data_IF_459121935344
#
_entry.id   IF_459121935344
#
_cell.length_a   1.000
_cell.length_b   1.000
_cell.length_c   1.000
_cell.angle_alpha   90.00
_cell.angle_beta   90.00
_cell.angle_gamma   90.00
#
_symmetry.space_group_name_H-M   'P 1'
#
loop_
_entity.id
_entity.type
_entity.pdbx_description
1 polymer ?
#
# COMPACT_ATOMS: atom_id res chain seq x y z
N UNK A 1 -18.36 -38.78 -6.89
CA UNK A 1 -18.23 -37.96 -5.97
C UNK A 1 -17.03 -37.56 -5.18
N UNK A 2 -16.38 -38.92 -4.68
CA UNK A 2 -15.22 -38.65 -4.19
C UNK A 2 -14.01 -38.36 -5.22
N UNK A 3 -13.85 -38.62 -6.33
CA UNK A 3 -12.74 -38.02 -7.62
C UNK A 3 -13.43 -37.29 -7.95
N UNK A 4 -14.50 -36.41 -8.39
CA UNK A 4 -14.80 -35.60 -8.51
C UNK A 4 -14.12 -34.38 -7.78
N UNK A 5 -14.15 -34.48 -6.45
CA UNK A 5 -13.84 -33.33 -5.24
C UNK A 5 -12.01 -33.54 -4.99
N UNK A 6 -11.37 -35.30 -5.01
CA UNK A 6 -9.75 -34.81 -5.39
C UNK A 6 -9.62 -34.21 -6.17
N UNK A 7 -10.13 -34.16 -7.42
CA UNK A 7 -9.88 -33.43 -8.89
C UNK A 7 -10.28 -32.00 -8.66
N UNK A 8 -11.07 -31.45 -7.70
CA UNK A 8 -11.14 -29.81 -7.72
C UNK A 8 -9.94 -29.15 -6.85
N UNK A 9 -9.89 -30.57 -5.31
CA UNK A 9 -8.68 -30.12 -4.56
C UNK A 9 -7.40 -29.90 -5.17
N UNK A 10 -7.04 -30.85 -6.25
CA UNK A 10 -5.86 -30.79 -7.19
C UNK A 10 -5.48 -29.66 -7.57
N UNK A 11 -6.52 -29.36 -8.43
CA UNK A 11 -6.78 -28.22 -9.53
C UNK A 11 -6.52 -26.82 -8.37
N UNK A 12 -6.91 -26.79 -7.34
CA UNK A 12 -7.33 -25.55 -6.50
C UNK A 12 -5.15 -25.46 -5.46
N UNK A 13 -5.02 -26.43 -5.29
CA UNK A 13 -3.60 -26.83 -4.54
C UNK A 13 -2.76 -26.34 -6.01
N UNK A 14 -2.35 -26.26 -7.35
CA UNK A 14 -1.64 -26.07 -8.38
C UNK A 14 -2.14 -24.36 -8.85
N UNK A 15 -3.15 -24.45 -8.51
CA UNK A 15 -3.35 -22.42 -8.27
C UNK A 15 -3.12 -21.38 -7.40
N UNK A 16 -2.82 -22.65 -6.51
CA UNK A 16 -2.39 -21.28 -5.17
C UNK A 16 -0.85 -21.34 -5.39
N UNK A 17 -0.16 -22.61 -5.59
CA UNK A 17 1.03 -22.59 -5.83
C UNK A 17 1.43 -21.61 -6.99
N UNK A 18 0.52 -21.54 -8.56
CA UNK A 18 0.99 -20.73 -8.81
C UNK A 18 1.04 -19.20 -8.56
N UNK A 19 0.15 -18.86 -8.03
CA UNK A 19 0.34 -17.46 -7.00
C UNK A 19 1.04 -17.21 -6.52
N UNK A 20 1.76 -18.44 -5.47
CA UNK A 20 2.41 -18.45 -4.47
C UNK A 20 3.86 -18.13 -5.50
N UNK A 21 4.19 -18.80 -6.63
CA UNK A 21 5.41 -18.16 -7.38
C UNK A 21 5.30 -17.25 -8.05
N UNK A 22 4.14 -16.70 -8.66
CA UNK A 22 4.31 -15.65 -9.47
C UNK A 22 4.34 -14.25 -8.25
N UNK A 23 4.37 -14.34 -6.71
CA UNK A 23 4.25 -13.48 -5.93
C UNK A 23 6.11 -13.60 -5.78
N UNK A 24 6.56 -14.62 -5.79
CA UNK A 24 8.26 -14.71 -5.68
C UNK A 24 8.91 -14.17 -7.01
N UNK A 25 8.33 -14.61 -8.11
CA UNK A 25 8.76 -13.93 -9.40
C UNK A 25 8.67 -12.51 -9.37
N UNK A 26 7.79 -12.02 -9.12
CA UNK A 26 7.26 -9.89 -8.73
C UNK A 26 8.32 -9.67 -7.88
N UNK A 27 8.08 -10.56 -6.55
CA UNK A 27 9.18 -9.69 -5.64
C UNK A 27 10.62 -10.09 -5.92
N UNK A 28 11.24 -10.96 -6.83
CA UNK A 28 12.61 -10.24 -7.43
C UNK A 28 12.93 -9.44 -8.51
N UNK A 29 11.19 -9.35 -9.39
CA UNK A 29 11.52 -8.37 -10.93
C UNK A 29 11.16 -7.34 -10.03
N UNK A 30 10.79 -7.01 -8.61
CA UNK A 30 10.54 -5.40 -8.48
C UNK A 30 11.87 -4.67 -7.06
N UNK A 31 13.03 -5.69 -7.12
CA UNK A 31 13.92 -5.33 -6.54
C UNK A 31 15.44 -5.05 -7.62
N UNK A 32 14.83 -5.75 -8.29
CA UNK A 32 15.78 -5.96 -10.03
C UNK A 32 16.90 -4.64 -10.50
N UNK A 33 16.02 -3.58 -10.02
CA UNK A 33 16.24 -1.94 -10.35
C UNK A 33 15.44 -1.02 -9.97
N UNK A 34 15.84 0.26 -9.83
CA UNK A 34 15.20 1.09 -9.24
C UNK A 34 13.62 1.48 -10.13
N UNK A 35 13.79 1.32 -11.44
CA UNK A 35 12.60 1.90 -12.24
C UNK A 35 11.19 0.74 -12.02
N UNK A 36 11.90 -0.72 -11.54
CA UNK A 36 11.15 -1.61 -11.29
C UNK A 36 10.28 -1.46 -9.64
N UNK A 37 11.50 -0.84 -8.63
CA UNK A 37 10.57 -0.17 -7.56
C UNK A 37 9.53 0.69 -7.40
N UNK A 38 10.20 1.81 -8.36
CA UNK A 38 9.57 2.82 -7.89
C UNK A 38 8.24 2.21 -8.54
N UNK A 39 8.26 1.61 -9.86
CA UNK A 39 6.68 1.39 -10.71
C UNK A 39 6.07 0.83 -9.52
N UNK A 40 6.43 -0.18 -8.51
CA UNK A 40 5.90 -0.76 -7.52
C UNK A 40 5.35 0.13 -6.45
N UNK A 41 6.12 1.09 -6.19
CA UNK A 41 5.73 2.09 -4.99
C UNK A 41 4.59 2.49 -5.49
N UNK A 42 4.68 2.92 -6.75
CA UNK A 42 3.35 3.93 -7.39
C UNK A 42 2.03 2.90 -7.28
N UNK A 43 2.21 1.82 -8.00
CA UNK A 43 1.07 0.69 -7.26
C UNK A 43 0.68 0.87 -5.93
N UNK A 44 1.71 0.44 -5.23
CA UNK A 44 1.85 0.30 -3.50
C UNK A 44 0.54 1.45 -2.74
N UNK A 45 0.97 3.10 -3.42
CA UNK A 45 0.50 4.23 -3.05
C UNK A 45 -0.53 4.20 -3.13
N UNK A 46 -1.60 3.69 -4.17
CA UNK A 46 -3.09 3.26 -4.88
C UNK A 46 -3.97 2.82 -3.83
N UNK A 47 -2.63 1.75 -3.40
CA UNK A 47 -3.55 0.05 -2.93
C UNK A 47 -2.89 0.36 -1.33
N UNK A 48 -2.83 1.21 -0.42
CA UNK A 48 -2.31 1.16 0.42
C UNK A 48 -2.71 0.23 1.71
N UNK A 49 -3.84 -0.15 1.64
CA UNK A 49 -4.60 -0.88 2.10
C UNK A 49 -4.52 -2.18 2.31
N UNK A 50 -3.74 -2.32 1.65
CA UNK A 50 -3.71 -3.95 1.01
C UNK A 50 -1.74 -4.05 1.43
N UNK A 51 -2.05 -5.72 2.13
CA UNK A 51 -0.63 -5.84 2.15
C UNK A 51 0.33 -5.90 1.02
N UNK A 52 1.60 -6.21 1.63
CA UNK A 52 2.58 -5.74 0.99
C UNK A 52 2.56 -7.16 -0.27
N UNK A 53 2.56 -8.52 0.32
CA UNK A 53 2.17 -9.54 -0.78
C UNK A 53 0.91 -9.61 -1.53
N UNK A 54 -0.11 -9.02 -1.34
CA UNK A 54 -1.50 -8.74 -2.13
C UNK A 54 -0.78 -6.95 -3.10
N UNK A 55 -0.13 -6.42 -2.73
CA UNK A 55 -0.34 -5.62 -3.51
C UNK A 55 0.58 -6.18 -4.68
N UNK A 56 1.86 -6.86 -4.25
CA UNK A 56 2.56 -7.97 -5.09
C UNK A 56 1.83 -8.11 -6.43
N UNK A 57 0.81 -8.81 -6.01
CA UNK A 57 -0.14 -9.87 -6.99
C UNK A 57 -1.06 -8.81 -7.58
N UNK A 58 -1.46 -7.92 -7.00
CA UNK A 58 -2.30 -6.79 -8.07
C UNK A 58 -1.08 -6.23 -9.11
N UNK A 59 0.03 -5.48 -8.56
CA UNK A 59 0.95 -4.98 -9.34
C UNK A 59 1.03 -5.57 -10.26
N UNK A 60 1.66 -7.11 -10.38
CA UNK A 60 2.03 -7.76 -11.57
C UNK A 60 0.37 -8.30 -12.32
N UNK A 61 -1.04 -8.50 -11.76
CA UNK A 61 -2.02 -8.70 -13.10
C UNK A 61 -2.60 -7.86 -13.26
N UNK A 62 -2.32 -6.80 -12.52
CA UNK A 62 -3.09 -5.28 -12.88
C UNK A 62 -2.27 -4.18 -12.49
N UNK A 63 -1.19 -4.02 -13.34
CA UNK A 63 -0.45 -2.36 -12.87
C UNK A 63 -1.21 -1.27 -12.47
N UNK A 64 -2.32 -1.19 -13.81
CA UNK A 64 -2.79 0.29 -13.67
C UNK A 64 -4.28 -0.09 -12.62
N UNK A 65 -4.35 -0.98 -11.76
CA UNK A 65 -5.38 -0.80 -10.52
C UNK A 65 -5.29 0.74 -9.66
N UNK A 66 -6.40 0.95 -9.55
CA UNK A 66 -6.44 1.88 -8.35
C UNK A 66 -7.66 1.85 -7.43
N UNK A 67 -8.68 1.26 -7.48
CA UNK A 67 -9.08 0.54 -6.47
C UNK A 67 -9.98 -1.01 -6.11
N UNK A 68 -9.49 -1.89 -5.38
CA UNK A 68 -9.93 -2.73 -6.00
C UNK A 68 -10.42 -3.27 -4.50
N UNK A 69 -11.33 -4.44 -5.06
CA UNK A 69 -12.34 -5.08 -3.66
C UNK A 69 -12.99 -5.99 -3.89
N UNK A 70 -13.38 -7.39 -3.20
CA UNK A 70 -14.15 -8.56 -3.68
C UNK A 70 -15.42 -7.84 -4.59
N UNK A 71 -16.04 -9.28 -4.79
CA UNK A 71 -17.73 -8.68 -5.59
C UNK A 71 -18.33 -8.08 -4.74
N UNK A 72 -18.69 -8.89 -3.50
CA UNK A 72 -19.44 -8.42 -2.23
C UNK A 72 -19.53 -7.50 -1.74
N UNK A 73 -18.19 -6.34 -2.07
CA UNK A 73 -18.21 -4.87 -1.21
C UNK A 73 -18.65 -4.32 -2.55
N UNK A 74 -18.30 -4.80 -3.79
CA UNK A 74 -18.58 -3.97 -4.94
C UNK A 74 -20.11 -3.97 -5.12
N UNK A 75 -20.64 -5.14 -5.30
CA UNK A 75 -22.45 -5.39 -5.14
C UNK A 75 -22.78 -5.11 -4.37
N UNK A 76 -22.54 -5.30 -3.00
CA UNK A 76 -23.85 -5.22 -1.78
C UNK A 76 -23.52 -3.78 -1.52
N UNK A 77 -22.43 -3.46 -0.90
CA UNK A 77 -22.03 -1.73 -0.78
C UNK A 77 -22.00 -1.00 -1.32
N UNK A 78 -21.35 -0.97 -2.56
CA UNK A 78 -21.12 -0.11 -3.57
C UNK A 78 -22.14 -0.24 -4.37
N UNK A 79 -23.19 -0.80 -5.06
CA UNK A 79 -23.97 -1.05 -5.93
C UNK A 79 -23.04 -0.89 -7.42
N UNK A 80 -22.11 -1.47 -7.31
CA UNK A 80 -21.24 -1.85 -8.84
C UNK A 80 -21.24 -3.28 -9.11
N UNK A 81 -21.41 -2.84 -10.11
CA UNK A 81 -21.71 -4.48 -10.80
C UNK A 81 -19.90 -4.88 -11.76
N UNK A 82 -19.43 -6.00 -11.47
CA UNK A 82 -18.58 -6.20 -11.91
C UNK A 82 -19.13 -6.71 -13.36
N UNK A 83 -18.51 -6.20 -14.03
CA UNK A 83 -18.55 -6.83 -15.63
C UNK A 83 -18.25 -8.18 -16.09
N UNK A 84 -19.34 -8.95 -16.69
CA UNK A 84 -19.67 -10.19 -17.21
C UNK A 84 -18.06 -10.28 -17.73
N UNK A 85 -17.60 -11.57 -17.42
CA UNK A 85 -16.01 -11.67 -18.06
C UNK A 85 -14.99 -11.46 -17.83
N UNK A 86 -15.36 -10.55 -16.68
CA UNK A 86 -13.93 -9.58 -16.42
C UNK A 86 -13.15 -10.74 -15.60
N UNK A 87 -11.83 -11.05 -15.89
CA UNK A 87 -11.24 -12.01 -14.87
C UNK A 87 -10.86 -11.03 -13.56
N UNK A 88 -10.68 -11.68 -12.56
CA UNK A 88 -10.61 -11.14 -11.12
C UNK A 88 -9.10 -11.61 -10.79
N UNK A 89 -8.84 -10.68 -10.06
CA UNK A 89 -7.42 -10.59 -9.42
C UNK A 89 -7.03 -11.72 -8.15
N UNK A 90 -6.24 -12.91 -8.56
CA UNK A 90 -6.26 -13.77 -7.37
C UNK A 90 -5.25 -13.06 -6.49
N UNK A 91 -5.59 -13.24 -5.06
CA UNK A 91 -4.98 -13.21 -3.54
C UNK A 91 -4.84 -14.24 -3.21
N UNK A 92 -3.56 -14.88 -2.65
CA UNK A 92 -3.27 -15.72 -1.41
C UNK A 92 -3.76 -15.18 -0.21
N UNK A 93 -4.85 -15.83 0.48
CA UNK A 93 -5.51 -15.26 1.98
C UNK A 93 -5.36 -16.73 2.56
N UNK A 94 -5.62 -16.79 4.18
CA UNK A 94 -6.22 -17.56 4.31
C UNK A 94 -7.37 -18.19 5.01
N UNK A 95 -8.13 -18.70 4.72
CA UNK A 95 -9.20 -19.50 5.18
C UNK A 95 -9.66 -20.52 6.09
N UNK A 96 -10.44 -20.32 7.67
CA UNK A 96 -9.97 -21.65 8.22
C UNK A 96 -8.99 -21.79 8.37
N UNK A 97 -8.08 -21.52 8.45
CA UNK A 97 -6.23 -21.79 8.92
C UNK A 97 -5.83 -22.49 7.75
N UNK A 98 -6.28 -22.68 6.47
CA UNK A 98 -5.38 -23.20 5.21
C UNK A 98 -5.65 -22.02 3.93
N UNK A 99 -4.62 -22.09 3.13
CA UNK A 99 -4.10 -20.96 2.31
C UNK A 99 -5.50 -21.71 1.47
N UNK A 100 -5.78 -20.24 0.69
CA UNK A 100 -6.74 -20.08 -0.24
C UNK A 100 -6.46 -18.93 -1.01
N UNK A 101 -7.48 -19.17 -2.48
CA UNK A 101 -7.22 -17.64 -3.33
C UNK A 101 -8.75 -17.44 -2.80
N UNK A 102 -8.44 -16.16 -3.16
CA UNK A 102 -9.72 -15.20 -3.08
C UNK A 102 -9.50 -13.82 -4.41
N UNK A 103 -10.60 -13.33 -4.72
CA UNK A 103 -10.55 -12.71 -5.82
C UNK A 103 -11.05 -11.30 -5.49
N UNK A 104 -10.53 -10.27 -6.63
CA UNK A 104 -10.93 -8.90 -6.03
C UNK A 104 -10.73 -8.44 -7.75
N UNK A 105 -11.51 -7.12 -7.51
CA UNK A 105 -11.57 -6.74 -8.78
C UNK A 105 -10.94 -5.13 -8.89
N UNK A 106 -10.83 -4.55 -9.85
CA UNK A 106 -10.68 -2.93 -9.85
C UNK A 106 -11.96 -2.24 -10.09
N UNK A 107 -11.92 -0.98 -9.84
CA UNK A 107 -12.73 0.07 -10.39
C UNK A 107 -13.36 0.00 -11.27
N UNK A 108 -12.38 -0.24 -12.38
CA UNK A 108 -12.58 -0.11 -13.43
C UNK A 108 -13.59 -1.20 -14.30
N UNK A 109 -13.35 -2.50 -13.58
CA UNK A 109 -14.08 -3.73 -13.53
C UNK A 109 -15.18 -3.57 -13.72
N UNK A 110 -15.91 -2.79 -13.41
CA UNK A 110 -17.09 -2.68 -12.35
C UNK A 110 -17.96 -1.57 -13.44
N UNK A 111 -19.61 -1.44 -13.68
CA UNK A 111 -20.12 -0.89 -14.17
C UNK A 111 -21.06 0.07 -13.51
N UNK A 112 -21.96 1.38 -13.79
CA UNK A 112 -22.41 2.19 -12.67
C UNK A 112 -23.81 1.88 -13.41
N UNK A 113 -24.20 1.87 -12.16
CA UNK A 113 -25.54 1.79 -12.31
C UNK A 113 -26.60 2.73 -11.89
N UNK A 114 -28.12 3.06 -12.02
CA UNK A 114 -28.63 3.83 -11.36
C UNK A 114 -28.86 3.99 -9.99
N UNK A 115 -28.34 3.19 -9.07
CA UNK A 115 -27.94 3.39 -7.50
C UNK A 115 -27.18 3.13 -7.29
N UNK A 116 -25.71 3.09 -8.05
CA UNK A 116 -24.35 2.67 -7.43
C UNK A 116 -23.78 3.88 -6.74
N UNK A 117 -23.25 3.06 -5.67
CA UNK A 117 -22.51 4.75 -5.07
C UNK A 117 -21.46 5.10 -5.54
N UNK A 118 -20.86 6.68 -5.23
CA UNK A 118 -19.64 6.75 -5.87
C UNK A 118 -18.81 6.44 -4.97
N UNK A 119 -17.29 5.84 -6.08
CA UNK A 119 -16.72 5.59 -5.24
C UNK A 119 -15.67 7.28 -4.19
N UNK A 120 -15.57 6.68 -3.44
CA UNK A 120 -14.64 8.28 -2.71
C UNK A 120 -13.07 7.97 -2.73
N UNK A 121 -12.48 7.98 -3.22
CA UNK A 121 -10.67 7.96 -3.25
C UNK A 121 -10.53 9.55 -2.90
N UNK A 122 -9.95 9.57 -1.63
CA UNK A 122 -9.90 10.99 -0.58
C UNK A 122 -8.58 11.34 -1.97
N UNK A 123 -8.61 13.13 -1.89
CA UNK A 123 -7.87 13.65 -2.55
C UNK A 123 -6.92 14.63 -1.41
N UNK A 124 -5.59 14.87 -1.55
CA UNK A 124 -5.49 16.02 -0.53
C UNK A 124 -5.40 17.18 -1.54
N UNK A 125 -5.83 18.15 -0.28
CA UNK A 125 -5.95 19.58 -0.90
C UNK A 125 -5.14 20.50 0.45
N UNK A 126 -4.86 21.29 -0.19
CA UNK A 126 -4.14 22.86 0.77
C UNK A 126 -5.01 23.03 2.28
N UNK A 127 -6.43 22.88 2.06
CA UNK A 127 -7.17 23.54 2.78
C UNK A 127 -7.73 22.28 3.88
N UNK A 128 -6.53 20.89 3.60
CA UNK A 128 -7.06 20.04 5.33
C UNK A 128 -5.18 20.04 5.61
N UNK A 129 -4.59 21.59 5.35
CA UNK A 129 -3.30 20.89 5.65
C UNK A 129 -3.09 20.84 7.25
N UNK A 130 -3.74 21.91 7.89
CA UNK A 130 -3.80 22.12 9.44
C UNK A 130 -4.29 20.59 10.46
N UNK A 131 -5.47 20.45 9.77
CA UNK A 131 -5.99 18.88 10.37
C UNK A 131 -5.02 17.72 9.89
N UNK A 132 -4.77 17.58 8.72
CA UNK A 132 -3.95 16.54 8.79
C UNK A 132 -2.37 16.68 9.39
N UNK A 133 -1.75 18.30 9.68
CA UNK A 133 -0.52 18.05 10.63
C UNK A 133 -0.50 17.97 11.92
N UNK A 134 -1.78 18.31 12.49
CA UNK A 134 -2.16 18.02 13.94
C UNK A 134 -2.50 16.72 14.07
N UNK A 135 -3.04 15.76 13.10
CA UNK A 135 -2.94 14.50 13.33
C UNK A 135 -2.22 13.49 13.16
N UNK A 136 -0.86 14.18 12.07
CA UNK A 136 0.03 13.58 12.06
C UNK A 136 0.89 13.14 13.21
N UNK A 137 1.12 14.74 13.77
CA UNK A 137 1.67 15.03 15.03
C UNK A 137 1.22 14.11 16.19
N UNK A 138 -0.14 14.37 15.97
CA UNK A 138 -0.54 13.23 17.12
C UNK A 138 -0.37 12.05 17.52
N UNK A 139 -0.19 11.18 16.08
CA UNK A 139 -0.34 9.80 15.85
C UNK A 139 1.10 9.62 15.91
N UNK A 140 2.43 10.10 15.72
CA UNK A 140 3.52 9.85 15.27
C UNK A 140 4.55 11.08 15.65
N UNK A 141 3.98 11.58 16.69
CA UNK A 141 4.71 12.50 17.21
C UNK A 141 6.03 13.58 16.71
N UNK A 142 5.66 13.78 15.37
CA UNK A 142 6.51 14.36 14.98
C UNK A 142 5.74 15.80 14.16
N UNK A 143 6.48 17.27 14.81
CA UNK A 143 5.58 18.29 15.13
C UNK A 143 5.45 18.91 13.67
N UNK A 144 3.73 19.73 14.09
CA UNK A 144 3.09 20.16 13.02
C UNK A 144 4.77 21.03 11.44
N UNK A 145 4.26 20.94 10.18
CA UNK A 145 4.72 21.52 9.77
C UNK A 145 3.67 22.31 8.84
N UNK A 146 4.43 23.66 8.21
CA UNK A 146 3.54 24.18 7.39
C UNK A 146 3.69 23.78 6.15
N UNK A 147 4.68 22.68 5.57
CA UNK A 147 4.45 22.18 4.49
C UNK A 147 4.55 20.60 4.04
N UNK A 148 3.42 19.85 4.46
CA UNK A 148 3.08 18.86 4.54
C UNK A 148 3.93 17.94 4.12
N UNK A 149 4.93 18.18 3.15
CA UNK A 149 6.21 17.18 2.11
C UNK A 149 7.08 16.91 3.61
N UNK A 150 7.56 18.23 4.34
CA UNK A 150 8.64 17.78 5.19
C UNK A 150 7.95 17.21 6.27
N UNK A 151 6.95 17.49 6.98
CA UNK A 151 6.46 16.72 8.17
C UNK A 151 6.23 14.73 7.44
N UNK A 152 6.03 14.90 6.29
CA UNK A 152 6.11 13.42 6.18
C UNK A 152 7.21 12.62 6.19
N UNK A 153 8.54 13.58 5.37
CA UNK A 153 9.77 13.02 5.92
C UNK A 153 10.12 12.83 6.51
N UNK A 154 10.26 13.29 8.04
CA UNK A 154 10.55 13.43 9.04
C UNK A 154 9.71 12.22 9.97
N UNK A 155 8.39 11.84 9.31
CA UNK A 155 7.37 10.68 9.74
C UNK A 155 7.94 9.00 8.82
N UNK A 156 8.77 9.47 7.89
CA UNK A 156 8.65 8.10 6.90
C UNK A 156 10.60 8.22 7.76
N UNK A 157 11.47 8.91 7.64
CA UNK A 157 12.69 8.83 8.18
C UNK A 157 12.55 8.15 10.21
N UNK A 158 11.68 8.51 10.71
CA UNK A 158 11.59 8.25 12.00
C UNK A 158 10.85 6.85 12.23
N UNK A 159 9.88 6.30 11.24
CA UNK A 159 9.30 4.84 10.84
C UNK A 159 10.44 3.81 10.36
N UNK A 160 10.92 4.33 9.60
CA UNK A 160 12.09 3.54 9.39
C UNK A 160 13.37 3.01 10.31
N UNK A 161 13.33 4.22 11.11
CA UNK A 161 14.34 4.25 11.95
C UNK A 161 13.60 2.81 13.63
N UNK A 162 12.52 3.11 13.51
CA UNK A 162 11.88 2.67 14.36
C UNK A 162 11.91 0.88 14.14
N UNK A 163 11.70 0.74 12.96
CA UNK A 163 11.30 -0.90 12.28
C UNK A 163 12.71 -1.52 12.73
N UNK A 164 14.12 -0.65 12.45
CA UNK A 164 14.79 -0.88 11.97
C UNK A 164 15.26 -1.52 13.88
N UNK A 165 15.04 -0.39 14.57
CA UNK A 165 14.74 -0.41 16.41
C UNK A 165 14.28 -1.97 17.13
N UNK A 166 13.27 -2.33 16.45
CA UNK A 166 12.37 -3.39 16.85
C UNK A 166 12.49 -4.57 16.06
N UNK A 167 13.19 -4.69 14.64
CA UNK A 167 13.34 -5.76 14.01
C UNK A 167 14.51 -6.18 13.67
N UNK A 168 15.83 -4.95 14.16
CA UNK A 168 17.22 -5.06 13.33
C UNK A 168 17.87 -6.55 13.33
N UNK A 169 17.55 -7.91 14.01
CA UNK A 169 18.10 -9.04 14.03
C UNK A 169 17.18 -9.92 12.99
N UNK A 170 16.00 -9.55 13.26
CA UNK A 170 15.13 -10.26 11.78
C UNK A 170 15.75 -9.98 10.75
N UNK A 171 15.72 -8.67 10.49
CA UNK A 171 16.02 -7.69 9.34
C UNK A 171 17.39 -8.33 8.65
N UNK A 172 18.53 -8.40 9.41
CA UNK A 172 19.65 -9.21 9.67
C UNK A 172 19.89 -10.80 9.38
N UNK A 173 19.46 -11.56 9.99
CA UNK A 173 18.81 -12.91 9.67
C UNK A 173 18.63 -13.13 8.29
N UNK A 174 17.49 -12.10 7.29
CA UNK A 174 16.81 -11.90 6.29
C UNK A 174 17.84 -11.92 5.50
N UNK A 175 19.24 -11.24 5.55
CA UNK A 175 19.60 -10.99 4.46
C UNK A 175 20.60 -12.17 3.41
N UNK A 176 20.79 -13.49 4.08
CA UNK A 176 21.02 -14.58 3.70
C UNK A 176 20.39 -14.19 1.84
N UNK A 177 21.78 -14.67 0.82
CA UNK A 177 21.56 -14.15 -0.43
C UNK A 177 21.63 -13.31 -0.96
N UNK A 178 21.20 -11.71 -0.34
CA UNK A 178 21.15 -10.90 -0.93
C UNK A 178 22.49 -9.88 -0.98
N UNK A 179 22.80 -8.57 -1.54
CA UNK A 179 24.06 -7.95 -1.18
C UNK A 179 24.34 -7.55 -0.01
N UNK A 180 23.22 -7.56 1.04
CA UNK A 180 23.60 -6.88 1.88
C UNK A 180 24.35 -8.38 3.40
N UNK A 181 24.19 -8.96 2.93
CA UNK A 181 24.89 -10.50 3.09
C UNK A 181 26.28 -10.20 3.62
N UNK A 182 26.63 -10.71 4.89
CA UNK A 182 27.95 -10.30 5.67
C UNK A 182 28.30 -8.68 5.86
N UNK A 183 27.30 -7.57 5.40
CA UNK A 183 27.84 -6.38 5.57
C UNK A 183 27.81 -6.19 7.62
N UNK A 184 28.50 -4.73 7.78
CA UNK A 184 28.63 -4.57 9.22
C UNK A 184 27.49 -4.13 9.43
N UNK A 185 27.02 -3.98 10.62
CA UNK A 185 25.44 -4.08 10.96
C UNK A 185 25.27 -2.30 11.03
N UNK A 186 26.29 -1.24 11.44
CA UNK A 186 26.70 0.05 11.16
C UNK A 186 25.95 0.26 9.68
N UNK A 187 26.14 -0.12 8.69
CA UNK A 187 26.00 0.08 7.15
C UNK A 187 24.95 -0.40 7.10
N UNK A 188 24.91 -1.60 7.27
CA UNK A 188 23.47 -2.37 6.94
C UNK A 188 22.36 -1.78 7.23
N UNK A 189 22.32 -1.23 8.88
CA UNK A 189 21.55 -0.80 9.31
C UNK A 189 21.26 0.94 8.26
N UNK A 190 22.27 1.97 8.38
CA UNK A 190 22.24 2.95 7.38
C UNK A 190 21.25 2.51 5.69
N UNK A 191 21.59 1.46 5.38
CA UNK A 191 21.01 1.30 3.75
C UNK A 191 19.78 1.06 4.06
N UNK A 192 19.73 0.07 4.82
CA UNK A 192 18.21 -0.19 5.34
C UNK A 192 17.33 1.20 5.48
N UNK A 193 17.50 1.28 6.66
CA UNK A 193 17.08 2.91 6.96
C UNK A 193 16.80 3.75 5.89
N UNK A 194 17.97 4.04 4.93
CA UNK A 194 17.85 5.19 3.55
C UNK A 194 16.61 4.45 2.83
N UNK A 195 16.98 3.43 2.64
CA UNK A 195 16.05 2.41 1.42
C UNK A 195 14.60 2.51 1.82
N UNK A 196 14.13 1.78 3.05
CA UNK A 196 12.96 1.72 3.49
C UNK A 196 12.22 3.80 4.31
N UNK A 197 13.16 4.50 4.33
CA UNK A 197 12.69 5.69 4.38
C UNK A 197 12.41 6.26 3.25
N UNK A 198 13.28 6.46 2.33
CA UNK A 198 12.77 6.85 0.98
C UNK A 198 11.41 6.33 -0.03
N UNK A 199 11.29 4.62 0.38
CA UNK A 199 10.30 4.27 -0.52
C UNK A 199 8.97 4.17 0.70
N UNK A 200 8.86 4.81 2.08
CA UNK A 200 7.71 5.16 2.45
C UNK A 200 7.81 6.78 1.95
N UNK A 201 8.63 7.67 1.91
CA UNK A 201 8.31 9.24 1.55
C UNK A 201 7.59 9.21 0.36
N UNK A 202 8.04 8.31 -0.67
CA UNK A 202 7.48 8.42 -2.25
C UNK A 202 6.24 7.86 -2.17
N UNK A 203 5.85 6.61 -1.66
CA UNK A 203 4.22 6.58 -1.51
C UNK A 203 3.21 7.15 -0.74
N UNK A 204 4.15 8.28 0.51
CA UNK A 204 3.44 9.07 1.15
C UNK A 204 2.64 10.22 0.24
N UNK A 205 3.89 10.88 -0.66
CA UNK A 205 3.70 11.66 -1.42
C UNK A 205 3.23 11.74 -2.57
N UNK A 206 3.35 10.41 -3.60
CA UNK A 206 2.77 10.52 -4.01
C UNK A 206 0.83 10.05 -4.60
N UNK A 207 0.74 9.44 -2.80
CA UNK A 207 -1.04 9.30 -2.44
C UNK A 207 -1.30 10.74 -2.32
N UNK A 208 -0.65 11.57 -1.61
CA UNK A 208 -1.45 13.27 -1.52
C UNK A 208 -1.34 13.81 -2.37
N UNK A 209 -0.44 13.43 -3.91
CA UNK A 209 -0.35 13.97 -4.92
C UNK A 209 0.17 14.85 -5.34
N UNK A 210 1.50 14.82 -4.57
CA UNK A 210 2.62 15.43 -5.12
C UNK A 210 3.54 14.46 -5.68
N UNK A 211 4.56 15.55 -6.29
CA UNK A 211 5.91 14.79 -7.12
C UNK A 211 6.68 14.22 -6.54
N UNK A 212 7.18 13.11 -6.30
CA UNK A 212 8.73 12.90 -5.30
C UNK A 212 9.60 13.16 -6.10
N UNK A 213 9.82 13.26 -7.29
CA UNK A 213 11.21 14.17 -8.06
C UNK A 213 11.12 15.81 -7.78
N UNK A 214 10.52 16.26 -7.09
CA UNK A 214 10.88 17.64 -6.08
C UNK A 214 11.39 17.48 -5.32
N UNK A 215 11.62 16.36 -4.43
CA UNK A 215 11.76 16.02 -3.11
C UNK A 215 13.43 15.84 -3.16
N UNK A 216 13.62 14.83 -4.14
CA UNK A 216 14.85 14.19 -4.04
C UNK A 216 14.94 12.99 -5.57
N UNK A 217 15.76 12.60 -5.91
CA UNK A 217 16.47 12.58 -7.14
C UNK A 217 16.31 10.57 -6.70
N UNK A 218 15.69 10.15 -8.21
CA UNK A 218 15.34 8.52 -8.25
C UNK A 218 16.86 7.61 -7.94
N UNK A 219 18.07 8.67 -7.68
CA UNK A 219 19.12 7.87 -7.60
C UNK A 219 19.34 7.30 -6.04
N UNK A 220 18.45 7.70 -4.83
CA UNK A 220 17.98 7.44 -3.76
C UNK A 220 17.88 5.59 -4.05
N UNK A 221 17.48 5.80 -4.96
CA UNK A 221 16.89 3.64 -5.06
C UNK A 221 17.92 2.86 -5.45
N UNK A 222 19.15 3.25 -6.21
CA UNK A 222 20.01 2.52 -6.93
C UNK A 222 20.16 1.40 -6.19
N UNK A 223 20.28 1.38 -4.73
CA UNK A 223 20.86 0.56 -3.89
C UNK A 223 19.81 -0.59 -4.11
N UNK A 224 18.65 -0.97 -4.32
CA UNK A 224 17.26 -1.46 -4.15
C UNK A 224 17.62 -3.02 -4.53
N UNK A 225 18.90 -2.92 -5.67
CA UNK A 225 19.74 -4.14 -6.22
C UNK A 225 19.96 -4.81 -4.79
N UNK A 226 20.87 -4.63 -4.04
CA UNK A 226 20.86 -5.27 -2.98
C UNK A 226 20.11 -5.91 -2.09
N UNK A 227 19.06 -5.45 -1.96
CA UNK A 227 17.86 -6.04 -1.21
C UNK A 227 16.84 -7.06 -2.04
N UNK A 228 17.58 -7.64 -3.39
CA UNK A 228 17.06 -8.27 -3.98
C UNK A 228 17.85 -10.52 -3.54
N UNK A 229 16.89 -10.35 -2.49
CA UNK A 229 16.40 -12.05 -2.42
C UNK A 229 15.22 -11.76 -1.70
N UNK A 230 14.71 -13.25 -1.85
CA UNK A 230 13.08 -13.69 -1.52
C UNK A 230 13.21 -12.83 0.37
N UNK A 231 14.31 -12.98 1.11
CA UNK A 231 13.77 -12.82 2.67
C UNK A 231 13.91 -11.18 2.54
N UNK A 232 15.21 -10.80 1.58
CA UNK A 232 15.10 -8.95 2.14
C UNK A 232 14.08 -8.38 1.16
N UNK A 233 13.67 -8.67 0.12
CA UNK A 233 12.69 -7.86 -0.56
C UNK A 233 11.21 -8.06 0.04
N UNK A 234 11.11 -9.31 0.61
CA UNK A 234 10.02 -9.57 1.51
C UNK A 234 9.82 -8.53 2.88
N UNK A 235 11.01 -8.50 3.71
CA UNK A 235 11.22 -7.71 4.57
C UNK A 235 10.97 -6.21 4.42
N UNK A 236 11.80 -5.44 3.52
CA UNK A 236 11.86 -4.13 3.19
C UNK A 236 10.15 -3.80 3.17
N UNK A 237 9.51 -4.59 1.63
CA UNK A 237 8.18 -4.63 1.12
C UNK A 237 7.34 -4.33 2.39
N UNK A 238 7.35 -5.60 3.22
CA UNK A 238 6.49 -5.62 4.34
C UNK A 238 6.71 -3.82 5.85
N UNK A 239 7.58 -3.60 5.94
CA UNK A 239 8.37 -2.82 6.39
C UNK A 239 8.01 -1.32 5.44
N UNK A 240 7.63 -1.19 4.29
CA UNK A 240 7.73 0.02 3.56
C UNK A 240 5.87 0.06 3.58
N UNK A 241 5.13 -1.21 3.46
CA UNK A 241 3.81 -1.29 2.83
C UNK A 241 3.20 -0.81 4.53
N UNK A 242 3.41 -1.69 5.47
CA UNK A 242 3.28 -1.41 6.66
C UNK A 242 3.25 0.28 7.22
N UNK A 243 4.15 0.80 7.29
CA UNK A 243 4.87 2.16 7.69
C UNK A 243 3.71 3.22 6.91
N UNK A 244 4.30 3.18 5.31
CA UNK A 244 2.81 3.93 4.34
C UNK A 244 1.94 3.77 5.02
N UNK A 245 1.34 2.60 4.72
CA UNK A 245 -0.39 2.12 4.83
C UNK A 245 -1.01 2.94 6.63
N UNK A 246 -0.26 2.96 7.58
CA UNK A 246 -0.25 3.65 8.96
C UNK A 246 -0.46 5.06 8.81
N UNK A 247 0.29 5.75 8.10
CA UNK A 247 0.26 7.11 7.85
C UNK A 247 -0.48 7.52 6.94
N UNK A 248 -1.03 6.86 5.83
CA UNK A 248 -1.68 7.23 4.98
C UNK A 248 -3.64 7.20 5.64
N UNK A 249 -3.80 6.37 6.58
CA UNK A 249 -4.82 5.68 7.07
C UNK A 249 -5.13 7.26 7.80
N UNK A 250 -4.35 7.63 8.85
CA UNK A 250 -4.34 8.88 9.58
C UNK A 250 -4.89 10.00 9.00
N UNK A 251 -3.96 10.24 7.51
CA UNK A 251 -4.56 11.45 6.59
C UNK A 251 -5.49 11.11 6.34
N UNK A 252 -6.24 10.11 5.16
CA UNK A 252 -7.43 9.90 5.78
C UNK A 252 -8.86 10.19 6.67
N UNK A 253 -8.32 9.70 7.62
CA UNK A 253 -8.84 9.94 8.87
C UNK A 253 -9.54 11.44 8.95
N UNK A 254 -8.74 12.24 9.12
CA UNK A 254 -8.49 13.45 9.07
C UNK A 254 -8.95 14.38 8.03
N UNK A 255 -9.17 14.20 6.96
CA UNK A 255 -9.22 14.25 5.93
C UNK A 255 -11.00 14.34 5.85
N UNK A 256 -11.86 13.06 6.24
CA UNK A 256 -12.68 12.75 6.67
C UNK A 256 -13.38 13.01 7.55
N UNK A 257 -12.85 13.48 8.69
CA UNK A 257 -13.34 14.54 9.71
C UNK A 257 -13.76 15.74 9.16
N UNK A 258 -13.12 16.64 8.65
CA UNK A 258 -12.68 17.69 8.28
C UNK A 258 -13.78 17.76 7.16
N UNK A 259 -14.21 16.96 6.04
CA UNK A 259 -15.14 16.95 5.09
C UNK A 259 -16.39 16.94 5.92
N UNK A 260 -16.61 16.02 6.80
CA UNK A 260 -17.67 15.80 7.93
C UNK A 260 -17.92 17.39 8.49
N UNK A 261 -17.60 18.09 9.20
CA UNK A 261 -17.48 19.38 9.89
C UNK A 261 -17.76 20.22 9.04
N UNK A 262 -17.37 20.58 7.95
CA UNK A 262 -17.70 21.00 7.14
C UNK A 262 -19.12 21.12 6.29
N UNK A 263 -19.88 20.30 6.33
CA UNK A 263 -20.87 19.82 5.33
C UNK A 263 -22.03 20.09 6.99
N UNK A 264 -21.74 20.06 8.11
CA UNK A 264 -22.61 19.88 9.62
C UNK A 264 -22.40 21.71 9.37
N UNK A 265 -21.69 22.32 9.15
CA UNK A 265 -21.74 23.98 9.23
C UNK A 265 -22.19 24.38 8.27
N UNK A 266 -22.61 23.50 7.29
CA UNK A 266 -23.27 24.20 6.29
C UNK A 266 -24.91 24.25 6.37
N UNK A 267 -25.20 22.63 6.77
CA UNK A 267 -26.37 22.14 7.05
C UNK A 267 -27.08 23.24 8.29
N UNK A 268 -26.26 23.83 9.50
CA UNK A 268 -26.63 24.52 10.15
C UNK A 268 -26.86 25.49 9.35
N UNK A 269 -26.01 26.39 8.67
CA UNK A 269 -26.42 27.70 8.16
C UNK A 269 -27.55 28.15 7.19
N UNK A 270 -28.22 26.91 6.62
CA UNK A 270 -29.12 26.90 5.93
C UNK A 270 -30.63 26.43 6.98
N UNK A 271 -30.07 26.01 8.12
CA UNK A 271 -31.52 25.89 8.71
C UNK A 271 -31.73 27.21 9.79
N UNK A 272 -30.47 28.32 9.68
CA UNK A 272 -30.77 29.80 10.31
C UNK A 272 -31.32 30.98 9.64
N UNK A 273 -31.30 30.22 7.84
CA UNK A 273 -31.71 31.18 6.94
C UNK A 273 -32.54 31.24 6.42
N UNK A 274 -33.48 30.15 7.41
CA UNK A 274 -35.09 29.52 6.86
C UNK A 274 -35.95 29.94 7.98
N UNK A 275 -35.40 30.34 8.92
CA UNK A 275 -35.96 31.18 9.88
C UNK A 275 -35.83 32.43 10.17
#
# INVERSE_FOLDING_TARGET
IQHKQTQKEDIMATKLENYVQMAGQTAAEITSNQENWMRFLATASKLYRYAFTDQLLIHVQRPLATACAGIDIWNKRMRRYVKRGTKGIGLVSISSGRPAIRYVFDVSDTRIDKDSRNLYLWKYKPEYLDSVTIALEKNFGIPCSKVLAEQLAHIATQLAKDYWKNYGMEIMDGAAGSGLEGMEKSDFRKKFCKMAAFSILYILLLRCGFYPEKYFSAQVFEDITDFNSQGMTKIIGHAVSQASGDVLHQIAIAIFAFEREKKDEKTGENYKKTH
#
